data_IF_829189953959
#
_entry.id   IF_829189953959
#
_cell.length_a   1.000
_cell.length_b   1.000
_cell.length_c   1.000
_cell.angle_alpha   90.00
_cell.angle_beta   90.00
_cell.angle_gamma   90.00
#
_symmetry.space_group_name_H-M   'P 1'
#
loop_
_entity.id
_entity.type
_entity.pdbx_description
1 polymer ?
#
# COMPACT_ATOMS: atom_id res chain seq x y z
N UNK A 1 40.13 56.87 -2.33
CA UNK A 1 39.01 55.78 -3.68
C UNK A 1 40.16 54.34 -3.25
N UNK A 2 41.31 54.47 -2.46
CA UNK A 2 41.17 52.97 -2.39
C UNK A 2 40.40 52.20 -0.93
N UNK A 3 39.80 52.96 -0.40
CA UNK A 3 39.11 52.50 0.86
C UNK A 3 37.51 52.33 0.45
N UNK A 4 37.14 53.00 -0.27
CA UNK A 4 35.71 53.02 -0.59
C UNK A 4 35.68 51.57 -1.99
N UNK A 5 36.78 51.25 -2.53
CA UNK A 5 36.57 49.63 -3.24
C UNK A 5 36.29 48.87 -2.21
N UNK A 6 37.14 48.83 -1.52
CA UNK A 6 37.01 47.82 -0.14
C UNK A 6 36.31 47.40 0.58
N UNK A 7 35.47 48.63 1.17
CA UNK A 7 33.80 48.50 1.53
C UNK A 7 33.23 47.34 0.51
N UNK A 8 33.28 48.10 -1.00
CA UNK A 8 31.92 47.49 -1.99
C UNK A 8 32.35 45.84 -1.81
N UNK A 9 33.67 45.37 -2.00
CA UNK A 9 33.91 43.59 -2.06
C UNK A 9 33.88 43.29 -0.86
N UNK A 10 33.81 43.28 0.61
CA UNK A 10 33.35 43.22 1.23
C UNK A 10 31.79 43.00 1.75
N UNK A 11 30.58 43.82 1.33
CA UNK A 11 29.30 43.93 1.46
C UNK A 11 28.91 43.19 0.02
N UNK A 12 29.78 42.38 -1.24
CA UNK A 12 29.32 41.15 -2.30
C UNK A 12 29.85 40.16 -1.40
N UNK A 13 31.01 39.83 -0.29
CA UNK A 13 31.04 38.80 0.29
C UNK A 13 30.06 38.36 1.26
N UNK A 14 29.80 39.41 2.50
CA UNK A 14 28.44 39.60 3.24
C UNK A 14 27.21 38.84 2.40
N UNK A 15 27.03 39.20 1.22
CA UNK A 15 25.76 39.11 0.61
C UNK A 15 25.99 36.84 0.10
N UNK A 16 27.13 36.88 -0.58
CA UNK A 16 27.42 36.04 -0.97
C UNK A 16 27.04 34.81 0.12
N UNK A 17 27.72 34.71 1.19
CA UNK A 17 27.85 33.83 2.64
C UNK A 17 26.48 33.83 3.02
N UNK A 18 25.53 34.41 3.07
CA UNK A 18 24.29 34.91 3.15
C UNK A 18 23.46 33.90 2.19
N UNK A 19 23.39 34.38 1.01
CA UNK A 19 22.62 32.96 0.10
C UNK A 19 23.32 31.64 -0.33
N UNK A 20 24.86 31.33 0.17
CA UNK A 20 25.10 30.55 0.68
C UNK A 20 24.48 29.75 1.97
N UNK A 21 24.41 30.31 2.60
CA UNK A 21 23.61 29.82 4.07
C UNK A 21 22.47 29.20 3.77
N UNK A 22 21.24 30.31 3.03
CA UNK A 22 20.39 29.85 2.59
C UNK A 22 19.75 28.41 1.70
N UNK A 23 20.91 28.16 0.85
CA UNK A 23 21.35 27.57 0.11
C UNK A 23 21.30 26.00 0.47
N UNK A 24 22.50 26.43 1.78
CA UNK A 24 22.63 25.16 2.85
C UNK A 24 21.72 24.64 3.64
N UNK A 25 20.62 25.34 3.98
CA UNK A 25 19.20 25.32 4.91
C UNK A 25 18.25 24.88 3.99
N UNK A 26 17.90 25.48 2.85
CA UNK A 26 17.29 24.35 2.26
C UNK A 26 17.48 23.22 1.80
N UNK A 27 19.17 22.72 1.29
CA UNK A 27 19.26 21.63 1.21
C UNK A 27 19.38 20.53 2.84
N UNK A 28 19.60 20.94 3.56
CA UNK A 28 19.53 20.16 5.00
C UNK A 28 17.69 20.09 5.32
N UNK A 29 16.60 20.83 4.99
CA UNK A 29 15.35 20.67 4.91
C UNK A 29 14.72 19.67 3.95
N UNK A 30 15.40 19.38 2.84
CA UNK A 30 15.55 18.81 1.92
C UNK A 30 15.71 17.31 2.09
N UNK A 31 17.10 16.90 2.68
CA UNK A 31 17.67 15.76 3.17
C UNK A 31 16.63 15.25 4.15
N UNK A 32 16.64 16.25 4.99
CA UNK A 32 15.18 15.78 6.02
C UNK A 32 14.36 15.28 5.91
N UNK A 33 13.72 16.16 4.79
CA UNK A 33 12.11 15.68 4.35
C UNK A 33 12.14 13.75 3.65
N UNK A 34 13.29 14.04 2.94
CA UNK A 34 13.85 12.87 2.11
C UNK A 34 13.97 11.72 3.12
N UNK A 35 14.77 11.86 4.41
CA UNK A 35 14.61 10.75 5.12
C UNK A 35 13.47 10.10 6.09
N UNK A 36 12.82 11.59 6.27
CA UNK A 36 11.47 10.85 6.41
C UNK A 36 10.16 9.98 6.11
N UNK A 37 10.08 10.61 4.89
CA UNK A 37 9.80 10.06 3.18
C UNK A 37 10.04 8.56 3.58
N UNK A 38 11.77 7.98 3.35
CA UNK A 38 12.43 6.91 3.40
C UNK A 38 11.77 5.75 4.60
N UNK A 39 12.41 6.14 5.52
CA UNK A 39 11.05 6.08 6.97
C UNK A 39 9.75 5.18 6.85
N UNK A 40 9.16 6.33 6.79
CA UNK A 40 7.59 5.83 6.32
C UNK A 40 7.61 4.84 5.38
N UNK A 41 8.25 5.16 4.33
CA UNK A 41 8.18 3.85 2.92
C UNK A 41 8.58 2.72 3.19
N UNK A 42 9.09 2.49 4.79
CA UNK A 42 10.09 1.12 5.09
C UNK A 42 8.99 0.97 5.94
N UNK A 43 8.42 1.63 6.72
CA UNK A 43 7.01 1.11 7.81
C UNK A 43 6.13 0.40 7.41
N UNK A 44 5.50 1.41 5.85
CA UNK A 44 4.41 0.61 4.97
C UNK A 44 4.71 -0.27 4.55
N UNK A 45 6.06 -1.09 3.97
CA UNK A 45 6.69 -2.15 3.37
C UNK A 45 6.56 -2.96 4.62
N UNK A 46 6.88 -2.71 5.87
CA UNK A 46 7.12 -4.09 7.10
C UNK A 46 5.37 -4.36 7.39
N UNK A 47 4.70 -3.12 7.04
CA UNK A 47 3.34 -3.15 7.30
C UNK A 47 2.56 -4.23 6.56
N UNK A 48 2.71 -4.20 5.10
CA UNK A 48 2.46 -5.04 3.84
C UNK A 48 2.87 -6.28 4.04
N UNK A 49 4.08 -6.55 4.66
CA UNK A 49 4.47 -7.91 4.22
C UNK A 49 4.18 -8.79 5.70
N UNK A 50 4.45 -7.93 6.42
CA UNK A 50 3.56 -8.50 8.10
C UNK A 50 1.83 -9.32 7.80
N UNK A 51 1.48 -8.19 6.93
CA UNK A 51 -0.37 -8.84 6.93
C UNK A 51 -0.05 -9.43 5.57
N UNK A 52 0.72 -9.76 4.59
CA UNK A 52 0.88 -10.69 3.72
C UNK A 52 0.81 -12.02 4.44
N UNK A 53 1.84 -12.06 5.56
CA UNK A 53 2.29 -13.34 5.94
C UNK A 53 1.62 -13.97 6.75
N UNK A 54 0.53 -12.93 7.81
CA UNK A 54 -0.63 -13.22 8.30
C UNK A 54 -1.90 -13.90 7.34
N UNK A 55 -2.12 -13.22 6.16
CA UNK A 55 -3.20 -14.03 5.36
C UNK A 55 -2.62 -15.17 4.51
N UNK A 56 -1.50 -15.60 4.47
CA UNK A 56 -0.75 -16.83 4.39
C UNK A 56 -0.54 -17.62 5.42
N UNK A 57 -0.83 -17.54 6.67
CA UNK A 57 -0.63 -17.98 7.79
C UNK A 57 -2.33 -18.69 8.12
N UNK A 58 -3.03 -17.72 7.91
CA UNK A 58 -4.87 -18.33 7.78
C UNK A 58 -4.46 -19.16 6.83
N UNK A 59 -5.03 -19.08 5.56
CA UNK A 59 -4.62 -20.22 4.26
C UNK A 59 -4.18 -21.38 4.74
N UNK A 60 -3.07 -21.93 5.41
CA UNK A 60 -1.99 -22.88 6.00
C UNK A 60 -2.87 -23.50 6.82
N UNK A 61 -3.22 -22.62 7.77
CA UNK A 61 -3.93 -23.57 8.58
C UNK A 61 -5.54 -24.03 8.36
N UNK A 62 -5.89 -23.30 7.60
CA UNK A 62 -7.54 -23.55 7.08
C UNK A 62 -7.22 -25.08 5.73
N UNK A 63 -5.85 -24.63 5.32
CA UNK A 63 -5.83 -25.99 4.28
C UNK A 63 -5.14 -27.00 5.13
N UNK A 64 -4.20 -26.73 6.25
CA UNK A 64 -3.81 -27.84 7.21
C UNK A 64 -5.07 -28.65 8.26
N UNK A 65 -6.52 -27.62 8.15
CA UNK A 65 -7.81 -28.16 8.75
C UNK A 65 -8.61 -29.00 7.95
N UNK A 66 -8.74 -28.41 6.53
CA UNK A 66 -9.54 -29.06 5.43
C UNK A 66 -8.16 -30.92 5.21
N UNK A 67 -7.48 -30.97 5.34
CA UNK A 67 -6.67 -31.77 5.72
C UNK A 67 -6.70 -33.14 6.75
N UNK A 68 -7.09 -32.37 7.66
CA UNK A 68 -6.95 -33.32 8.93
C UNK A 68 -8.46 -33.72 9.16
N UNK A 69 -9.29 -32.98 8.27
CA UNK A 69 -10.88 -33.15 8.59
C UNK A 69 -11.05 -34.14 7.04
N UNK A 70 -10.66 -34.40 6.26
CA UNK A 70 -11.34 -34.81 5.08
C UNK A 70 -10.37 -36.03 4.37
N UNK A 71 -9.10 -35.43 4.53
CA UNK A 71 -7.98 -36.95 4.23
C UNK A 71 -7.68 -37.99 5.48
N UNK A 72 -6.88 -37.55 6.31
CA UNK A 72 -7.33 -38.02 7.63
C UNK A 72 -8.07 -39.42 7.96
N UNK A 73 -9.62 -39.09 7.96
CA UNK A 73 -10.47 -39.91 8.10
C UNK A 73 -10.57 -40.91 7.25
N UNK A 74 -10.16 -40.41 6.03
CA UNK A 74 -10.30 -41.79 4.18
C UNK A 74 -9.12 -42.71 4.66
N UNK A 75 -7.44 -42.14 5.36
CA UNK A 75 -6.57 -43.04 5.15
C UNK A 75 -7.22 -44.05 6.27
N UNK A 76 -7.73 -43.51 7.68
CA UNK A 76 -7.78 -44.33 8.65
C UNK A 76 -8.84 -45.20 8.73
N UNK A 77 -9.98 -44.56 7.99
CA UNK A 77 -10.77 -45.31 8.26
C UNK A 77 -11.54 -46.76 7.04
N UNK A 78 -10.47 -46.90 5.86
CA UNK A 78 -10.20 -48.07 5.39
C UNK A 78 -9.77 -49.28 6.32
N UNK A 79 -9.65 -49.60 7.01
CA UNK A 79 -9.55 -51.01 8.21
C UNK A 79 -10.38 -51.02 8.88
N UNK A 80 -11.99 -50.58 8.55
CA UNK A 80 -13.06 -50.99 9.19
C UNK A 80 -13.71 -51.81 9.23
N UNK A 81 -12.83 -53.14 8.59
CA UNK A 81 -13.66 -54.78 8.65
C UNK A 81 -12.13 -55.43 8.85
N UNK A 82 -12.26 -55.28 10.62
CA UNK A 82 -11.28 -56.18 11.47
C UNK A 82 -11.72 -57.40 11.98
N UNK A 83 -12.48 -58.52 10.87
CA UNK A 83 -12.73 -59.80 11.09
C UNK A 83 -11.59 -60.32 9.86
N UNK A 84 -10.76 -60.60 9.45
CA UNK A 84 -10.03 -61.13 8.16
C UNK A 84 -8.48 -61.31 7.68
N UNK A 85 -7.93 -60.29 8.57
CA UNK A 85 -6.80 -60.22 8.48
C UNK A 85 -5.91 -61.06 9.55
N UNK A 86 -5.82 -62.22 9.61
CA UNK A 86 -4.75 -63.25 10.60
C UNK A 86 -3.59 -63.23 10.38
N UNK A 87 -2.75 -62.36 9.54
CA UNK A 87 -1.30 -62.53 8.58
C UNK A 87 -0.68 -61.12 9.41
N UNK A 88 0.15 -62.30 10.61
CA UNK A 88 1.10 -61.41 11.07
C UNK A 88 2.23 -61.06 10.19
N UNK A 89 2.63 -60.05 9.67
CA UNK A 89 3.39 -59.32 9.66
C UNK A 89 3.96 -57.94 10.41
N UNK A 90 5.05 -58.46 11.26
CA UNK A 90 5.70 -58.10 11.87
C UNK A 90 6.49 -56.61 10.71
N UNK A 91 6.40 -55.27 11.01
CA UNK A 91 7.02 -54.35 10.21
C UNK A 91 7.20 -53.54 11.97
N UNK A 92 8.50 -53.69 12.00
CA UNK A 92 8.93 -53.19 12.66
C UNK A 92 9.43 -51.46 12.55
N UNK A 93 8.68 -50.45 12.88
CA UNK A 93 9.34 -49.31 12.76
C UNK A 93 9.82 -48.63 13.95
N UNK A 94 11.02 -48.63 13.53
CA UNK A 94 12.08 -48.13 14.34
C UNK A 94 11.73 -46.41 14.39
N UNK A 95 11.61 -46.07 15.44
CA UNK A 95 11.11 -44.90 15.37
C UNK A 95 12.32 -43.92 16.53
N UNK A 96 13.61 -43.35 15.72
CA UNK A 96 14.65 -43.32 16.72
C UNK A 96 14.69 -41.57 16.82
N UNK A 97 14.75 -41.34 17.90
CA UNK A 97 15.04 -39.92 18.47
C UNK A 97 14.07 -39.48 19.22
N UNK A 98 13.35 -39.92 20.44
CA UNK A 98 13.78 -38.89 21.21
C UNK A 98 14.42 -37.90 22.05
N UNK A 99 14.98 -36.74 20.97
CA UNK A 99 15.67 -35.66 21.60
C UNK A 99 15.40 -35.04 22.75
N UNK A 100 14.51 -35.24 23.90
CA UNK A 100 14.15 -34.25 24.86
C UNK A 100 14.92 -33.51 25.05
N UNK A 101 15.22 -32.03 24.80
CA UNK A 101 15.98 -30.83 25.01
C UNK A 101 15.23 -30.07 25.85
N UNK A 102 15.77 -30.20 27.17
CA UNK A 102 15.59 -29.39 28.21
C UNK A 102 15.74 -27.94 27.89
N UNK A 103 14.77 -27.13 27.52
CA UNK A 103 15.04 -25.79 26.87
C UNK A 103 14.30 -25.06 28.40
N UNK A 104 15.48 -25.30 28.94
CA UNK A 104 15.90 -23.55 30.68
C UNK A 104 17.05 -23.58 30.14
N UNK A 105 16.68 -22.00 29.25
CA UNK A 105 17.71 -21.15 29.52
C UNK A 105 17.33 -19.50 29.00
N UNK A 106 17.01 -18.47 29.73
CA UNK A 106 17.53 -16.99 29.98
C UNK A 106 18.18 -16.89 29.20
N UNK A 107 18.51 -16.76 27.63
CA UNK A 107 20.01 -16.27 27.05
C UNK A 107 19.35 -15.53 25.90
N UNK A 108 19.49 -13.80 26.06
CA UNK A 108 19.88 -13.02 25.09
C UNK A 108 19.72 -13.09 23.53
N UNK A 109 18.48 -12.42 23.66
CA UNK A 109 18.02 -12.57 22.10
C UNK A 109 19.37 -11.66 21.24
N UNK A 110 20.61 -11.69 21.28
CA UNK A 110 21.28 -10.72 20.45
C UNK A 110 22.41 -11.74 19.59
N UNK A 111 22.30 -13.14 19.93
CA UNK A 111 23.28 -14.31 19.25
C UNK A 111 22.42 -14.91 18.51
N UNK A 112 21.15 -14.82 18.03
CA UNK A 112 20.48 -15.96 16.68
C UNK A 112 20.40 -14.95 15.92
N UNK A 113 20.43 -13.59 15.97
CA UNK A 113 20.65 -12.83 14.53
C UNK A 113 21.82 -12.65 14.00
N UNK A 114 23.22 -12.99 14.74
CA UNK A 114 24.32 -12.98 14.46
C UNK A 114 24.81 -15.00 13.85
N UNK A 115 24.31 -16.20 14.41
CA UNK A 115 24.09 -17.19 13.85
C UNK A 115 23.36 -17.27 12.31
N UNK A 116 22.29 -16.68 12.19
CA UNK A 116 21.48 -16.30 10.99
C UNK A 116 22.75 -15.58 9.82
N UNK A 117 23.03 -14.59 10.47
CA UNK A 117 24.51 -13.99 9.68
C UNK A 117 25.44 -14.84 9.06
N UNK A 118 25.75 -15.67 9.46
CA UNK A 118 27.15 -16.45 9.57
C UNK A 118 26.84 -17.49 9.13
N UNK A 119 25.71 -18.11 8.93
CA UNK A 119 24.79 -19.18 8.06
C UNK A 119 24.62 -18.89 6.47
N UNK A 120 24.08 -17.54 6.90
CA UNK A 120 23.54 -16.93 5.12
C UNK A 120 24.63 -16.35 3.94
N UNK A 121 25.98 -16.45 5.15
CA UNK A 121 26.91 -16.14 4.44
C UNK A 121 27.50 -17.22 3.45
N UNK A 122 27.35 -18.70 3.74
CA UNK A 122 27.87 -19.50 3.54
C UNK A 122 26.97 -19.94 2.25
N UNK A 123 25.76 -19.50 1.86
CA UNK A 123 24.69 -19.52 0.80
C UNK A 123 25.36 -18.30 -0.37
N UNK A 124 26.34 -17.59 -0.50
CA UNK A 124 26.98 -17.30 -1.64
C UNK A 124 26.99 -18.04 -2.65
N UNK A 125 26.25 -18.31 -3.34
CA UNK A 125 27.04 -19.00 -4.54
C UNK A 125 27.38 -18.11 -5.39
N UNK A 126 28.59 -18.23 -5.13
CA UNK A 126 29.89 -18.01 -6.33
C UNK A 126 29.71 -17.93 -7.72
N UNK A 127 29.40 -19.67 -7.81
CA UNK A 127 29.50 -20.18 -8.90
C UNK A 127 28.09 -20.02 -9.93
N UNK A 128 27.90 -18.92 -10.35
CA UNK A 128 26.74 -19.01 -11.01
C UNK A 128 27.60 -19.71 -12.77
N UNK A 129 26.59 -20.60 -12.63
CA UNK A 129 26.59 -22.26 -13.97
C UNK A 129 27.06 -21.06 -15.28
N UNK A 130 28.27 -21.37 -15.76
CA UNK A 130 28.23 -21.14 -17.38
C UNK A 130 27.19 -21.83 -17.94
N UNK A 131 26.08 -20.69 -18.54
CA UNK A 131 25.21 -21.15 -19.34
C UNK A 131 26.18 -21.96 -20.25
N UNK A 132 25.80 -23.01 -21.17
CA UNK A 132 26.37 -23.89 -22.16
C UNK A 132 25.66 -23.26 -23.24
N UNK A 133 26.32 -22.58 -24.18
CA UNK A 133 26.17 -22.44 -25.29
C UNK A 133 25.49 -23.44 -26.04
N UNK A 134 24.74 -22.97 -26.40
CA UNK A 134 23.71 -23.92 -27.80
C UNK A 134 23.33 -25.48 -27.52
N UNK A 135 22.45 -25.81 -26.99
CA UNK A 135 21.47 -27.15 -26.80
C UNK A 135 20.84 -26.94 -27.86
N UNK A 136 20.45 -27.47 -29.17
CA UNK A 136 19.67 -27.57 -30.54
C UNK A 136 18.77 -27.84 -29.58
N UNK A 137 17.59 -27.03 -29.05
CA UNK A 137 16.25 -27.40 -28.95
C UNK A 137 15.77 -27.77 -30.03
N UNK A 138 15.30 -29.17 -30.43
CA UNK A 138 14.54 -29.98 -31.76
C UNK A 138 13.40 -29.58 -31.71
N UNK A 139 13.21 -29.14 -32.30
CA UNK A 139 11.47 -28.64 -33.01
C UNK A 139 9.99 -28.80 -31.66
N UNK A 140 9.99 -28.13 -31.02
CA UNK A 140 9.39 -27.84 -30.50
C UNK A 140 7.81 -27.10 -30.88
N UNK A 141 6.52 -27.00 -31.19
CA UNK A 141 6.09 -26.96 -32.22
C UNK A 141 5.60 -25.07 -31.23
N UNK A 142 5.57 -24.21 -32.42
CA UNK A 142 5.25 -22.98 -32.11
C UNK A 142 4.09 -22.66 -31.34
N UNK A 143 4.05 -22.45 -30.26
CA UNK A 143 2.86 -22.35 -29.15
C UNK A 143 2.34 -20.78 -29.80
N UNK A 144 1.29 -20.69 -30.03
CA UNK A 144 0.10 -19.54 -30.84
C UNK A 144 -0.08 -18.66 -29.63
N UNK A 145 0.92 -17.89 -28.87
CA UNK A 145 0.51 -17.11 -28.08
C UNK A 145 -0.40 -15.91 -29.03
N UNK A 146 -1.64 -15.42 -27.75
CA UNK A 146 -2.23 -14.45 -28.30
C UNK A 146 -1.15 -13.16 -28.31
N UNK A 147 -1.21 -12.18 -29.63
CA UNK A 147 -0.53 -11.15 -29.86
C UNK A 147 -0.30 -10.25 -28.30
N UNK A 148 0.79 -10.19 -28.08
CA UNK A 148 1.05 -9.41 -26.82
C UNK A 148 0.68 -7.61 -27.23
N UNK A 149 -0.14 -6.78 -27.26
CA UNK A 149 -0.01 -5.27 -27.74
C UNK A 149 0.87 -5.02 -26.39
N UNK A 150 2.10 -4.57 -27.19
CA UNK A 150 3.34 -3.61 -26.56
C UNK A 150 2.46 -2.30 -26.54
N UNK A 151 2.15 -1.77 -25.88
CA UNK A 151 1.69 0.06 -25.79
C UNK A 151 2.95 0.54 -27.44
N UNK A 152 2.85 0.70 -28.33
CA UNK A 152 3.38 1.61 -29.39
C UNK A 152 3.88 2.67 -28.91
N UNK A 153 5.45 2.67 -29.26
CA UNK A 153 6.52 3.43 -28.62
C UNK A 153 6.45 4.31 -30.01
N UNK A 154 6.11 5.47 -30.50
CA UNK A 154 6.19 6.20 -31.36
C UNK A 154 7.47 6.51 -31.68
N UNK A 155 8.62 5.80 -32.78
CA UNK A 155 9.75 5.67 -33.25
C UNK A 155 9.86 7.48 -33.52
N UNK A 156 10.95 8.01 -32.33
CA UNK A 156 11.83 9.51 -32.86
C UNK A 156 12.31 8.61 -33.81
N UNK A 157 12.28 9.03 -34.69
CA UNK A 157 13.60 9.36 -36.48
C UNK A 157 14.44 10.25 -35.61
N UNK A 158 15.85 9.67 -35.87
CA UNK A 158 16.84 9.87 -35.75
C UNK A 158 16.90 11.08 -36.76
N UNK A 159 16.60 12.83 -36.56
CA UNK A 159 17.15 13.89 -37.41
C UNK A 159 18.66 14.03 -37.59
N UNK A 160 19.27 13.98 -38.79
CA UNK A 160 20.43 14.27 -39.32
C UNK A 160 21.42 14.40 -38.92
N UNK A 161 22.37 14.32 -38.41
CA UNK A 161 23.72 14.95 -37.74
C UNK A 161 24.56 15.74 -39.65
N UNK A 162 24.23 16.96 -38.84
CA UNK A 162 24.81 17.82 -40.22
C UNK A 162 26.13 18.22 -39.35
N UNK A 163 26.97 17.68 -40.13
CA UNK A 163 28.35 18.03 -39.58
C UNK A 163 28.85 19.52 -40.07
N UNK A 164 28.97 20.90 -40.18
CA UNK A 164 29.51 21.74 -40.45
C UNK A 164 29.74 23.65 -39.94
N UNK A 165 30.43 23.42 -39.74
CA UNK A 165 31.70 24.47 -40.11
C UNK A 165 31.58 26.15 -38.69
N UNK A 166 32.86 25.82 -38.40
CA UNK A 166 33.62 26.92 -37.04
C UNK A 166 32.97 28.04 -37.14
N UNK A 167 33.53 28.82 -36.50
CA UNK A 167 34.22 30.15 -36.01
C UNK A 167 34.19 31.24 -35.15
N UNK A 168 34.60 32.04 -34.35
CA UNK A 168 34.87 33.08 -33.80
C UNK A 168 33.74 33.78 -32.52
N UNK A 169 33.56 33.96 -31.71
CA UNK A 169 34.75 34.90 -31.15
C UNK A 169 34.15 36.34 -31.17
N UNK A 170 33.69 37.16 -29.96
CA UNK A 170 33.86 38.00 -29.60
C UNK A 170 33.09 38.70 -28.14
N UNK A 171 33.94 39.35 -27.12
CA UNK A 171 33.87 39.75 -26.13
C UNK A 171 33.52 40.87 -26.64
N UNK A 172 32.24 41.51 -25.69
CA UNK A 172 32.37 42.74 -25.60
C UNK A 172 31.56 43.23 -24.19
N UNK A 173 32.15 44.48 -23.57
CA UNK A 173 32.25 44.74 -22.48
C UNK A 173 31.32 46.22 -22.40
N UNK A 174 30.26 46.31 -22.17
CA UNK A 174 28.98 47.20 -21.90
C UNK A 174 28.66 47.87 -20.70
N UNK A 175 29.47 49.01 -20.53
CA UNK A 175 28.78 49.27 -19.00
C UNK A 175 27.43 50.13 -19.06
N UNK A 176 26.84 50.11 -18.34
CA UNK A 176 25.85 50.92 -17.82
C UNK A 176 24.56 51.48 -18.47
N UNK A 177 23.61 50.51 -17.97
CA UNK A 177 22.60 51.90 -17.14
C UNK A 177 20.80 51.22 -17.27
N UNK A 178 20.24 51.96 -16.48
CA UNK A 178 18.66 51.44 -16.23
C UNK A 178 17.91 50.20 -16.25
N UNK A 179 17.54 50.03 -14.69
CA UNK A 179 16.80 48.98 -14.53
C UNK A 179 15.70 49.39 -15.33
N UNK A 180 15.33 48.05 -16.36
CA UNK A 180 13.77 48.13 -16.62
C UNK A 180 12.80 47.17 -15.86
N UNK A 181 11.95 47.89 -14.87
CA UNK A 181 10.98 46.96 -13.88
C UNK A 181 10.40 45.97 -15.40
N UNK A 182 11.07 44.92 -14.92
CA UNK A 182 10.65 43.35 -16.20
C UNK A 182 8.95 43.23 -15.64
N UNK A 183 8.06 43.70 -16.35
CA UNK A 183 6.97 43.22 -16.83
C UNK A 183 7.19 41.37 -16.43
N UNK A 184 6.16 40.44 -16.28
CA UNK A 184 5.84 39.50 -15.89
C UNK A 184 5.65 39.03 -17.55
N UNK A 185 7.04 39.07 -18.32
CA UNK A 185 6.92 38.10 -19.62
C UNK A 185 6.26 36.76 -19.26
N UNK A 186 4.41 36.24 -19.75
CA UNK A 186 4.40 34.51 -19.54
C UNK A 186 5.59 33.87 -20.26
N UNK A 187 5.60 33.19 -19.70
CA UNK A 187 6.50 32.12 -20.58
C UNK A 187 6.04 31.11 -21.14
N UNK A 188 5.98 31.39 -22.78
CA UNK A 188 5.71 30.19 -23.69
C UNK A 188 6.37 29.19 -23.39
N UNK A 189 5.44 27.92 -22.35
CA UNK A 189 5.74 26.67 -22.30
C UNK A 189 4.84 26.18 -23.28
N UNK A 190 5.48 25.71 -24.17
CA UNK A 190 4.37 24.93 -25.40
C UNK A 190 3.69 23.76 -24.60
N UNK A 191 2.52 24.11 -23.56
CA UNK A 191 1.37 23.21 -23.14
C UNK A 191 0.38 23.20 -23.85
N UNK A 192 0.83 22.90 -25.61
CA UNK A 192 -0.23 22.57 -26.74
C UNK A 192 -0.48 21.23 -26.58
N UNK A 193 -1.63 20.48 -26.72
CA UNK A 193 -1.96 19.18 -27.38
C UNK A 193 -2.49 17.90 -26.14
N UNK A 194 -3.19 18.31 -25.26
CA UNK A 194 -4.12 17.39 -24.42
C UNK A 194 -5.07 18.19 -24.34
N UNK A 195 -5.72 19.00 -25.10
CA UNK A 195 -7.36 19.01 -24.96
C UNK A 195 -8.15 17.80 -25.40
N UNK A 196 -8.38 16.93 -24.67
CA UNK A 196 -9.44 15.94 -25.08
C UNK A 196 -10.18 15.67 -23.74
N UNK A 197 -11.48 16.58 -23.83
CA UNK A 197 -12.58 16.77 -22.44
C UNK A 197 -12.50 16.51 -21.62
N UNK A 198 -12.97 16.62 -21.03
CA UNK A 198 -13.58 16.71 -19.86
C UNK A 198 -14.63 15.85 -19.69
N UNK A 199 -14.33 14.41 -19.36
CA UNK A 199 -15.31 13.59 -19.38
C UNK A 199 -15.60 13.65 -17.65
N UNK A 200 -16.73 14.63 -17.38
CA UNK A 200 -16.84 13.66 -16.12
C UNK A 200 -17.20 12.00 -16.15
N UNK A 201 -16.75 12.42 -14.92
CA UNK A 201 -16.68 10.35 -14.54
C UNK A 201 -17.97 9.86 -15.15
N UNK A 202 -18.38 8.94 -15.50
CA UNK A 202 -19.58 8.38 -16.30
C UNK A 202 -20.55 8.43 -14.54
N UNK A 203 -21.57 9.26 -14.89
CA UNK A 203 -22.47 8.79 -13.69
C UNK A 203 -23.12 7.30 -13.87
N UNK A 204 -22.29 6.40 -13.85
CA UNK A 204 -22.78 5.26 -13.62
C UNK A 204 -22.58 5.14 -12.18
N UNK A 205 -23.26 5.11 -11.54
CA UNK A 205 -23.69 4.32 -10.05
C UNK A 205 -22.36 4.37 -9.42
N UNK A 206 -22.14 5.32 -8.03
CA UNK A 206 -21.21 5.41 -7.70
C UNK A 206 -20.90 4.15 -6.63
N UNK A 207 -20.21 2.99 -7.31
CA UNK A 207 -20.03 1.86 -6.23
C UNK A 207 -19.22 2.45 -4.74
N UNK A 208 -19.40 2.00 -3.76
CA UNK A 208 -19.41 2.37 -2.39
C UNK A 208 -18.26 3.16 -2.13
N UNK A 209 -16.73 2.82 -2.58
CA UNK A 209 -15.66 3.22 -2.70
C UNK A 209 -15.26 4.83 -2.46
N UNK A 210 -15.89 5.58 -3.08
CA UNK A 210 -15.79 7.21 -2.87
C UNK A 210 -16.54 7.61 -1.71
N UNK A 211 -17.53 6.73 -1.74
CA UNK A 211 -18.46 7.16 -0.80
C UNK A 211 -17.82 6.48 1.25
N UNK A 212 -17.46 5.58 1.28
CA UNK A 212 -16.36 5.30 2.11
C UNK A 212 -14.82 6.06 2.35
N UNK A 213 -14.40 6.65 0.78
CA UNK A 213 -12.92 7.73 1.33
C UNK A 213 -13.82 9.59 2.12
N UNK A 214 -15.23 9.47 1.50
CA UNK A 214 -15.46 10.69 2.17
C UNK A 214 -15.68 10.54 3.25
N UNK A 215 -16.74 9.63 3.71
CA UNK A 215 -16.75 9.12 5.06
C UNK A 215 -15.70 9.00 6.00
N UNK A 216 -14.38 8.39 5.57
CA UNK A 216 -13.10 8.62 6.47
C UNK A 216 -12.78 10.34 6.30
N UNK A 217 -12.76 10.96 5.56
CA UNK A 217 -11.98 12.27 5.06
C UNK A 217 -12.60 12.88 6.22
N UNK A 218 -14.55 12.70 6.38
CA UNK A 218 -14.78 13.58 7.18
C UNK A 218 -14.56 13.06 9.07
N UNK A 219 -14.39 11.95 8.97
CA UNK A 219 -13.95 11.18 10.42
C UNK A 219 -12.74 12.11 10.84
N UNK A 220 -11.45 12.00 9.93
CA UNK A 220 -10.53 12.75 10.52
C UNK A 220 -11.00 14.02 10.63
N UNK A 221 -11.48 14.90 10.10
CA UNK A 221 -11.41 16.12 10.34
C UNK A 221 -12.23 16.39 11.64
N UNK A 222 -13.47 15.77 12.00
CA UNK A 222 -14.14 15.65 13.22
C UNK A 222 -12.99 15.39 14.23
N UNK A 223 -12.11 14.15 14.35
CA UNK A 223 -11.42 13.93 14.92
C UNK A 223 -10.07 14.63 15.30
N UNK A 224 -10.16 16.12 14.30
CA UNK A 224 -8.68 17.06 14.39
C UNK A 224 -9.34 18.54 15.02
N UNK A 225 -10.78 18.36 14.90
CA UNK A 225 -11.51 19.18 15.84
C UNK A 225 -11.73 18.98 17.08
N UNK A 226 -11.68 17.53 17.62
CA UNK A 226 -12.87 17.31 18.94
C UNK A 226 -11.01 16.67 19.95
N UNK A 227 -10.11 16.33 18.82
CA UNK A 227 -8.75 15.89 19.69
C UNK A 227 -8.48 16.72 21.12
N UNK A 228 -8.19 18.17 20.53
CA UNK A 228 -8.23 19.16 21.73
C UNK A 228 -9.33 18.94 22.88
N UNK A 229 -10.00 19.04 22.38
CA UNK A 229 -11.48 18.97 23.82
C UNK A 229 -10.44 18.48 25.13
N UNK A 230 -11.43 19.03 26.02
CA UNK A 230 -11.24 18.44 27.25
C UNK A 230 -12.31 17.24 27.57
N UNK A 231 -11.90 16.59 28.85
CA UNK A 231 -12.79 15.31 29.48
C UNK A 231 -14.07 15.96 29.47
N UNK A 232 -14.38 17.34 29.65
CA UNK A 232 -15.56 17.86 30.27
C UNK A 232 -16.18 18.09 29.22
N UNK A 233 -15.77 18.93 28.06
CA UNK A 233 -16.56 19.12 27.07
C UNK A 233 -16.77 17.83 25.85
N UNK A 234 -15.71 16.85 26.26
CA UNK A 234 -15.92 15.67 25.76
C UNK A 234 -17.84 14.77 26.18
N UNK A 235 -17.33 14.67 27.17
CA UNK A 235 -18.69 14.32 28.47
C UNK A 235 -19.70 14.92 28.11
N UNK A 236 -19.61 16.28 27.51
CA UNK A 236 -20.98 17.11 27.46
C UNK A 236 -21.71 16.95 26.08
N UNK A 237 -20.47 16.48 24.98
CA UNK A 237 -20.86 16.38 23.85
C UNK A 237 -21.40 14.81 23.48
N UNK A 238 -20.63 13.88 23.98
CA UNK A 238 -21.33 12.56 24.20
C UNK A 238 -22.64 12.27 25.01
N UNK A 239 -23.21 13.08 25.87
CA UNK A 239 -24.15 13.19 26.57
C UNK A 239 -25.35 13.83 25.61
N UNK A 240 -25.09 14.65 24.56
CA UNK A 240 -25.73 15.90 23.90
C UNK A 240 -26.07 14.60 22.68
N UNK A 241 -25.22 13.96 22.40
CA UNK A 241 -25.47 12.60 21.47
C UNK A 241 -25.96 11.66 21.78
N UNK A 242 -26.23 11.18 23.07
CA UNK A 242 -26.60 9.79 23.30
C UNK A 242 -25.80 8.65 23.54
N UNK A 243 -24.38 8.85 23.45
CA UNK A 243 -23.46 8.36 23.70
C UNK A 243 -22.90 8.30 25.10
N UNK A 244 -22.44 6.77 25.17
CA UNK A 244 -21.36 6.47 26.55
C UNK A 244 -20.13 6.99 26.72
N UNK A 245 -19.63 7.58 27.43
CA UNK A 245 -18.15 7.70 27.68
C UNK A 245 -17.09 6.51 28.98
N UNK A 246 -16.67 5.54 27.79
CA UNK A 246 -15.50 5.11 28.56
C UNK A 246 -14.13 5.67 28.53
N UNK A 247 -13.52 6.50 27.90
CA UNK A 247 -12.50 7.21 28.09
C UNK A 247 -12.30 8.45 27.00
N UNK A 248 -10.96 9.44 26.98
CA UNK A 248 -11.03 10.21 26.32
C UNK A 248 -10.99 9.65 24.75
N UNK A 249 -10.19 8.52 24.47
CA UNK A 249 -9.51 8.51 23.07
C UNK A 249 -11.45 7.87 22.53
N UNK A 250 -11.79 6.64 23.16
CA UNK A 250 -12.73 6.30 22.57
C UNK A 250 -14.28 6.81 22.71
N UNK A 251 -14.41 8.17 22.97
CA UNK A 251 -15.47 9.26 23.05
C UNK A 251 -14.94 9.81 22.14
N UNK A 252 -14.13 10.12 21.55
CA UNK A 252 -13.53 10.87 20.47
C UNK A 252 -13.59 10.04 19.25
N UNK A 253 -13.51 8.83 18.89
CA UNK A 253 -13.87 7.72 17.47
C UNK A 253 -15.57 7.82 17.68
N UNK A 254 -15.93 7.63 18.35
CA UNK A 254 -17.49 7.20 18.74
C UNK A 254 -17.88 8.36 18.19
N UNK A 255 -17.96 9.76 19.09
CA UNK A 255 -18.23 10.68 18.26
C UNK A 255 -18.25 11.12 16.76
N UNK A 256 -16.98 10.95 16.30
CA UNK A 256 -16.76 10.95 14.73
C UNK A 256 -17.76 10.19 14.00
N UNK A 257 -17.75 8.64 14.44
CA UNK A 257 -18.10 7.73 13.73
C UNK A 257 -19.70 8.08 13.95
N UNK A 258 -20.24 8.58 14.71
CA UNK A 258 -21.76 8.91 14.85
C UNK A 258 -22.27 10.30 14.03
N UNK A 259 -21.39 11.19 14.44
CA UNK A 259 -21.54 12.44 13.12
C UNK A 259 -21.29 11.94 11.93
N UNK A 260 -20.61 11.29 11.19
CA UNK A 260 -20.11 11.03 10.37
C UNK A 260 -21.62 9.82 9.80
N UNK A 261 -22.34 8.78 10.34
CA UNK A 261 -23.09 8.07 9.95
C UNK A 261 -24.52 9.03 10.23
N UNK A 262 -24.55 10.03 10.81
CA UNK A 262 -25.20 11.13 10.55
C UNK A 262 -25.54 11.88 9.26
N UNK A 263 -24.19 12.31 8.96
CA UNK A 263 -23.93 13.13 7.62
C UNK A 263 -24.09 12.30 6.49
N UNK A 264 -23.47 10.95 6.69
CA UNK A 264 -23.62 9.86 5.62
C UNK A 264 -24.63 9.02 4.96
N UNK A 265 -25.15 8.91 6.48
CA UNK A 265 -26.40 8.02 6.30
C UNK A 265 -27.91 8.32 6.07
N UNK A 266 -28.15 9.84 6.32
CA UNK A 266 -29.29 10.55 5.94
C UNK A 266 -29.59 10.83 4.85
N UNK A 267 -28.77 10.81 3.46
CA UNK A 267 -28.69 10.95 2.08
C UNK A 267 -29.01 9.99 1.33
N UNK A 268 -29.42 8.44 2.46
CA UNK A 268 -30.04 7.59 1.55
C UNK A 268 -31.28 7.26 1.05
N UNK A 269 -32.76 8.36 2.01
CA UNK A 269 -33.52 7.69 1.16
C UNK A 269 -34.40 8.99 1.57
N UNK A 270 -34.84 9.32 -0.27
CA UNK A 270 -35.73 9.55 -0.74
C UNK A 270 -36.07 9.24 -1.87
N UNK A 271 -36.40 8.30 -1.45
CA UNK A 271 -36.90 7.26 -2.93
C UNK A 271 -36.27 5.92 -3.41
N UNK A 272 -35.82 5.04 -2.48
CA UNK A 272 -36.59 3.42 -2.89
C UNK A 272 -37.93 3.41 -2.74
N UNK A 273 -38.95 3.26 -3.91
CA UNK A 273 -40.10 2.90 -3.90
C UNK A 273 -40.08 1.29 -3.24
N UNK A 274 -40.43 1.43 -2.20
CA UNK A 274 -40.93 -0.17 -1.19
C UNK A 274 -41.79 -0.10 -2.55
N UNK A 275 -41.83 -1.05 -3.58
CA UNK A 275 -42.81 -2.13 -3.98
C UNK A 275 -43.01 -3.35 -3.38
N UNK A 276 -43.82 -3.30 -2.71
CA UNK A 276 -44.72 -4.29 -1.56
C UNK A 276 -44.80 -5.31 -2.50
N UNK A 277 -44.03 -6.32 -1.77
CA UNK A 277 -44.31 -7.57 -2.32
C UNK A 277 -45.91 -8.04 -1.45
N UNK A 278 -46.49 -7.96 -1.98
CA UNK A 278 -47.47 -7.84 -0.96
C UNK A 278 -49.11 -8.49 -2.54
N UNK A 279 -48.32 -9.55 -3.30
CA UNK A 279 -49.19 -10.44 -3.35
C UNK A 279 -49.15 -11.38 -4.20
N UNK A 280 -48.60 -12.82 -2.95
CA UNK A 280 -48.40 -14.31 -3.89
C UNK A 280 -48.82 -14.96 -2.74
N UNK A 281 -50.09 -15.24 -2.39
CA UNK A 281 -50.91 -16.08 -2.32
C UNK A 281 -51.14 -16.99 -0.99
N UNK A 282 -51.61 -16.59 -0.14
CA UNK A 282 -53.05 -17.58 1.10
C UNK A 282 -53.37 -18.56 0.16
N UNK A 283 -52.71 -19.39 0.03
CA UNK A 283 -53.82 -20.81 -0.15
C UNK A 283 -53.54 -21.29 1.31
N UNK A 284 -54.77 -21.65 1.94
CA UNK A 284 -55.02 -22.30 2.93
C UNK A 284 -55.76 -24.15 2.22
N UNK A 285 -54.53 -24.75 2.57
CA UNK A 285 -55.42 -26.02 2.38
C UNK A 285 -55.82 -26.38 4.20
N UNK A 286 -56.72 -26.48 4.31
CA UNK A 286 -57.49 -26.94 5.44
C UNK A 286 -57.52 -28.73 5.47
N UNK A 287 -56.88 -29.09 6.49
CA UNK A 287 -56.92 -30.75 6.41
C UNK A 287 -57.54 -31.15 8.25
N UNK A 288 -58.78 -31.24 8.17
CA UNK A 288 -59.28 -31.73 9.16
C UNK A 288 -59.42 -33.10 9.06
N UNK A 289 -58.93 -33.38 10.58
CA UNK A 289 -58.89 -34.75 10.55
C UNK A 289 -58.97 -35.03 12.31
N UNK A 290 -60.30 -34.78 13.28
CA UNK A 290 -60.92 -35.63 13.35
C UNK A 290 -60.97 -37.17 13.60
N UNK A 291 -59.96 -37.46 15.23
CA UNK A 291 -60.39 -38.73 15.31
C UNK A 291 -60.64 -38.80 17.02
N UNK A 292 -61.62 -39.50 17.74
CA UNK A 292 -62.25 -39.83 18.78
C UNK A 292 -61.16 -40.75 19.89
N UNK A 293 -61.29 -40.69 21.08
CA UNK A 293 -61.20 -42.02 21.73
C UNK A 293 -60.13 -41.75 22.64
#
# INVERSE_FOLDING_TARGET
MKEESRRREEEEEARKAEEAEKRAAKKKKKEDKAKKEALLRAEMKKDVTLHAALMMGEIKDDWLQQLKTSILPVIAGNTKDPKDIKGNKKVEFVSEDDEESDYSTEGSETTVTQELSDKTGRLCLSDKRKREDDVKMEDSPPVKLPAKRTPWRQGLKPSAINPRVTRSKSKAKGLRSVIPAKERTPMKTPLSKMGKQKKTPPTGRLTPPSKALARLRYRDTIIKEIKDCNADELRRMCREEGLHYEGKLDAIFDLAEHQAKQHFGREEDPGIEVVRLADLGDTEASVSEETAG
#
